data_IF_492792427516
#
_entry.id   IF_492792427516
#
_cell.length_a   1.000
_cell.length_b   1.000
_cell.length_c   1.000
_cell.angle_alpha   90.00
_cell.angle_beta   90.00
_cell.angle_gamma   90.00
#
_symmetry.space_group_name_H-M   'P 1'
#
loop_
_entity.id
_entity.type
_entity.pdbx_description
1 polymer ?
#
# COMPACT_ATOMS: atom_id res chain seq x y z
N UNK A 1 23.16 11.98 9.68
CA UNK A 1 22.32 12.33 8.53
C UNK A 1 20.74 11.18 8.88
N UNK A 2 19.79 11.79 8.93
CA UNK A 2 18.91 10.86 8.86
C UNK A 2 18.84 10.30 7.52
N UNK A 3 19.38 8.74 7.55
CA UNK A 3 17.95 8.29 5.59
C UNK A 3 16.72 8.70 5.60
N UNK A 4 16.03 9.20 4.59
CA UNK A 4 15.06 9.14 4.54
C UNK A 4 13.94 7.95 4.60
N UNK A 5 12.94 7.57 4.84
CA UNK A 5 11.94 6.74 4.87
C UNK A 5 12.32 5.98 3.64
N UNK A 6 12.66 6.79 2.45
CA UNK A 6 12.60 6.53 1.33
C UNK A 6 13.74 5.37 1.23
N UNK A 7 15.34 5.95 2.04
CA UNK A 7 16.12 5.34 2.12
C UNK A 7 16.19 4.12 3.13
N UNK A 8 15.59 4.04 3.97
CA UNK A 8 15.15 3.03 4.39
C UNK A 8 14.26 1.48 3.86
N UNK A 9 13.45 2.22 3.29
CA UNK A 9 13.14 1.14 1.97
C UNK A 9 13.76 0.50 0.81
N UNK A 10 14.58 1.52 0.81
CA UNK A 10 16.20 1.38 -0.40
C UNK A 10 17.14 0.25 0.20
N UNK A 11 17.09 0.71 1.41
CA UNK A 11 18.62 0.05 2.17
C UNK A 11 17.86 -1.28 2.92
N UNK A 12 16.63 -1.16 3.32
CA UNK A 12 16.14 -2.40 3.49
C UNK A 12 16.13 -3.83 2.73
N UNK A 13 17.04 -4.16 2.74
CA UNK A 13 17.07 -6.06 2.00
C UNK A 13 15.69 -6.59 1.47
N UNK A 14 15.15 -6.51 2.29
CA UNK A 14 13.54 -7.00 1.98
C UNK A 14 12.81 -6.45 0.62
N UNK A 15 13.50 -5.28 0.80
CA UNK A 15 12.79 -4.37 -0.37
C UNK A 15 13.68 -3.74 -1.51
N UNK A 16 13.34 -3.74 -3.15
CA UNK A 16 14.04 -3.31 -4.02
C UNK A 16 13.19 -2.52 -5.16
N UNK A 17 13.24 -0.80 -4.64
CA UNK A 17 12.92 0.04 -5.51
C UNK A 17 13.07 -0.10 -7.18
N UNK A 18 11.70 0.55 -7.68
CA UNK A 18 11.92 0.17 -9.40
C UNK A 18 10.87 0.70 -9.83
N UNK A 19 11.01 2.01 -10.91
CA UNK A 19 10.32 2.63 -11.37
C UNK A 19 9.20 3.59 -10.42
N UNK A 20 10.20 4.64 -9.46
CA UNK A 20 9.63 4.67 -8.79
C UNK A 20 9.27 6.66 -9.03
N UNK A 21 8.12 7.35 -9.17
CA UNK A 21 7.65 8.40 -8.88
C UNK A 21 8.06 9.24 -7.54
N UNK A 22 9.34 10.03 -7.94
CA UNK A 22 9.45 10.82 -6.53
C UNK A 22 8.84 11.79 -5.83
N UNK A 23 7.85 12.24 -6.53
CA UNK A 23 6.65 12.92 -5.54
C UNK A 23 5.68 11.62 -5.08
N UNK A 24 5.38 10.95 -5.13
CA UNK A 24 5.20 9.90 -4.66
C UNK A 24 5.39 9.43 -3.44
N UNK A 25 6.85 8.86 -3.61
CA UNK A 25 7.66 8.04 -2.89
C UNK A 25 7.93 9.06 -1.96
N UNK A 26 7.81 10.51 -2.51
CA UNK A 26 8.54 11.73 -0.93
C UNK A 26 7.00 11.87 -0.35
N UNK A 27 5.56 11.20 -0.49
CA UNK A 27 4.95 11.54 -0.01
C UNK A 27 4.36 10.40 0.38
N UNK A 28 4.90 8.94 0.42
CA UNK A 28 5.37 8.03 1.41
C UNK A 28 5.87 7.81 2.64
N UNK A 29 7.46 8.73 2.27
CA UNK A 29 7.89 9.10 3.87
C UNK A 29 7.10 9.93 4.60
N UNK A 30 6.39 11.06 4.27
CA UNK A 30 5.78 11.56 5.10
C UNK A 30 4.77 10.60 5.94
N UNK A 31 4.07 9.26 5.56
CA UNK A 31 3.34 8.57 6.79
C UNK A 31 4.02 7.88 7.22
N UNK A 32 5.23 6.97 6.81
CA UNK A 32 6.48 5.61 7.25
C UNK A 32 7.19 6.88 8.04
N UNK A 33 7.26 7.69 8.80
CA UNK A 33 8.49 8.34 9.43
C UNK A 33 8.85 7.47 10.66
N UNK A 34 8.36 6.72 11.16
CA UNK A 34 9.14 6.08 12.23
C UNK A 34 9.41 4.35 11.52
N UNK A 35 10.37 3.99 12.46
CA UNK A 35 10.75 2.37 11.69
C UNK A 35 9.88 1.49 12.01
N UNK A 36 9.06 1.54 12.85
CA UNK A 36 8.06 0.57 13.68
C UNK A 36 6.90 0.59 12.47
N UNK A 37 6.56 1.76 11.60
CA UNK A 37 5.63 1.60 10.30
C UNK A 37 6.09 0.75 9.19
N UNK A 38 7.52 0.77 9.48
CA UNK A 38 8.27 0.32 8.20
C UNK A 38 7.98 -1.26 8.46
N UNK A 39 8.18 -1.66 9.88
CA UNK A 39 8.34 -3.12 10.14
C UNK A 39 7.01 -3.57 9.83
N UNK A 40 6.11 -3.05 10.38
CA UNK A 40 4.38 -2.83 10.48
C UNK A 40 3.83 -3.58 8.97
N UNK A 41 4.66 -2.75 7.64
CA UNK A 41 4.22 -2.78 6.54
C UNK A 41 5.39 -4.11 6.10
N UNK A 42 6.31 -4.37 6.48
CA UNK A 42 7.33 -5.67 5.74
C UNK A 42 6.19 -6.91 6.68
N UNK A 43 5.88 -6.87 7.53
CA UNK A 43 5.20 -7.91 8.18
C UNK A 43 3.78 -8.09 7.43
N UNK A 44 3.23 -7.16 7.11
CA UNK A 44 1.97 -6.76 6.45
C UNK A 44 2.13 -7.50 4.87
N UNK A 45 3.23 -6.83 3.98
CA UNK A 45 3.34 -7.56 2.84
C UNK A 45 3.55 -9.18 2.90
N UNK A 46 4.57 -9.61 3.86
CA UNK A 46 4.66 -10.94 3.79
C UNK A 46 3.32 -12.11 4.44
N UNK A 47 2.85 -11.05 4.90
CA UNK A 47 1.47 -11.77 5.80
C UNK A 47 0.13 -11.77 4.71
N UNK A 48 0.06 -11.34 4.02
CA UNK A 48 -0.90 -10.89 3.14
C UNK A 48 -1.19 -10.63 1.38
N UNK A 49 0.32 -10.52 0.92
CA UNK A 49 0.34 -10.55 -0.56
C UNK A 49 0.97 -11.94 -0.22
N UNK A 50 0.24 -12.59 -1.60
CA UNK A 50 0.93 -14.25 -1.96
C UNK A 50 2.16 -13.72 -2.71
N UNK A 51 2.58 -15.26 -3.06
CA UNK A 51 3.94 -15.60 -3.59
C UNK A 51 3.76 -15.26 -4.80
N UNK A 52 4.45 -14.74 -5.93
CA UNK A 52 4.39 -14.63 -7.34
C UNK A 52 3.08 -13.53 -7.53
N UNK A 53 2.66 -12.78 -6.90
CA UNK A 53 1.32 -11.69 -6.82
C UNK A 53 2.13 -10.48 -6.19
N UNK A 54 1.10 -9.37 -6.72
CA UNK A 54 1.68 -7.86 -6.43
C UNK A 54 0.56 -7.72 -5.49
N UNK A 55 0.88 -6.41 -4.97
CA UNK A 55 -0.34 -5.78 -3.93
C UNK A 55 0.37 -4.14 -4.20
N UNK A 56 -1.12 -3.28 -4.02
CA UNK A 56 -1.29 -2.00 -4.57
C UNK A 56 -1.78 -1.40 -3.17
N UNK A 57 -0.78 -0.22 -2.85
CA UNK A 57 -1.59 0.55 -1.86
C UNK A 57 -1.52 1.98 -2.27
N UNK A 58 -2.58 2.33 -2.07
CA UNK A 58 -3.05 4.06 -2.95
C UNK A 58 -3.69 4.86 -1.82
N UNK A 59 -2.94 5.89 -1.18
CA UNK A 59 -3.36 7.14 -0.06
C UNK A 59 -3.86 8.34 -1.14
N UNK A 60 -5.30 8.53 -1.13
CA UNK A 60 -5.90 9.28 -1.26
C UNK A 60 -6.03 10.89 -0.43
N UNK A 61 -5.77 11.92 -0.97
CA UNK A 61 -6.41 13.06 -0.12
C UNK A 61 -7.36 14.10 -1.08
N UNK A 62 -9.05 13.75 -0.63
CA UNK A 62 -10.03 14.40 -1.17
C UNK A 62 -10.43 13.66 -2.25
N UNK A 63 -10.55 12.65 -2.15
CA UNK A 63 -10.85 11.43 -3.65
C UNK A 63 -9.53 11.71 -4.73
N UNK A 64 -8.28 12.56 -4.45
CA UNK A 64 -7.10 12.60 -5.39
C UNK A 64 -6.06 11.95 -5.31
N UNK A 65 -5.51 11.27 -5.74
CA UNK A 65 -3.97 10.09 -5.64
C UNK A 65 -2.98 11.22 -4.90
N UNK A 66 -2.66 10.87 -3.62
CA UNK A 66 -1.58 11.08 -3.12
C UNK A 66 -0.04 10.86 -3.23
N UNK A 67 -0.47 9.52 -3.20
CA UNK A 67 0.74 8.13 -3.23
C UNK A 67 0.27 7.00 -3.83
N UNK A 68 0.93 6.22 -4.03
CA UNK A 68 0.47 5.25 -4.43
C UNK A 68 2.25 4.22 -4.27
N UNK A 69 1.92 3.13 -3.64
CA UNK A 69 2.89 1.84 -3.35
C UNK A 69 2.23 0.24 -4.34
N UNK A 70 2.89 0.24 -5.33
CA UNK A 70 2.57 -1.15 -5.69
C UNK A 70 4.09 -2.15 -5.12
N UNK A 71 3.43 -2.84 -4.60
CA UNK A 71 4.76 -4.33 -3.71
C UNK A 71 4.07 -5.60 -4.72
N UNK A 72 5.28 -6.31 -5.38
CA UNK A 72 5.44 -6.90 -6.26
C UNK A 72 6.74 -7.91 -5.40
N UNK A 73 5.80 -9.44 -5.22
CA UNK A 73 6.78 -10.39 -4.59
C UNK A 73 6.96 -11.47 -5.67
N UNK A 74 8.45 -11.89 -5.24
CA UNK A 74 8.57 -12.88 -6.59
C UNK A 74 7.94 -14.40 -5.93
N UNK A 75 8.26 -15.35 -6.90
CA UNK A 75 7.35 -16.78 -6.46
C UNK A 75 8.06 -17.88 -5.26
N UNK A 76 9.15 -17.38 -4.93
CA UNK A 76 9.83 -17.53 -4.12
C UNK A 76 9.38 -17.05 -2.48
N UNK A 77 8.46 -16.03 -2.76
CA UNK A 77 7.88 -15.46 -1.56
C UNK A 77 8.81 -14.43 -0.82
N UNK A 78 10.03 -14.37 -1.02
CA UNK A 78 11.27 -13.68 -0.39
C UNK A 78 11.70 -12.77 -0.73
N UNK A 79 11.75 -12.16 -2.08
CA UNK A 79 11.81 -10.87 -2.52
C UNK A 79 10.60 -9.69 -2.72
N UNK A 80 10.37 -8.67 -2.26
CA UNK A 80 9.46 -7.93 -2.46
C UNK A 80 10.04 -6.41 -2.96
N UNK A 81 9.69 -6.11 -4.43
CA UNK A 81 9.92 -4.73 -4.90
C UNK A 81 8.83 -3.67 -5.01
N UNK A 82 9.12 -2.68 -4.86
CA UNK A 82 8.36 -1.37 -4.50
C UNK A 82 8.43 -0.34 -5.44
N UNK A 83 7.28 -0.55 -6.47
CA UNK A 83 6.63 0.81 -7.23
C UNK A 83 5.82 1.75 -6.96
N UNK A 84 5.63 2.94 -8.05
CA UNK A 84 4.55 3.34 -7.70
C UNK A 84 3.99 3.66 -8.91
N UNK A 85 2.44 3.66 -9.15
CA UNK A 85 1.57 3.63 -10.43
C UNK A 85 2.26 5.13 -11.20
N UNK A 86 2.18 5.04 -12.30
CA UNK A 86 2.53 6.44 -13.39
C UNK A 86 1.38 6.82 -13.65
N UNK A 87 0.00 7.03 -12.94
CA UNK A 87 -1.27 7.50 -13.86
C UNK A 87 -1.80 8.16 -12.42
N UNK A 88 -1.72 9.85 -12.90
CA UNK A 88 -2.01 10.79 -12.05
C UNK A 88 -3.40 10.64 -11.80
N UNK A 89 -4.35 9.90 -13.14
CA UNK A 89 -5.95 9.82 -12.94
C UNK A 89 -6.80 9.40 -12.35
N UNK A 90 -6.69 9.39 -11.12
CA UNK A 90 -7.89 8.41 -10.05
C UNK A 90 -9.40 9.84 -10.03
N UNK A 91 -9.50 10.12 -11.67
CA UNK A 91 -10.92 10.60 -11.74
C UNK A 91 -12.16 10.15 -10.85
N UNK A 92 -12.69 9.78 -9.83
CA UNK A 92 -13.97 9.22 -9.80
C UNK A 92 -13.66 9.28 -7.89
N UNK A 93 -15.04 8.27 -7.15
CA UNK A 93 -14.96 8.30 -6.22
C UNK A 93 -13.88 6.88 -5.92
N UNK A 94 -13.35 6.49 -4.40
CA UNK A 94 -12.30 5.47 -4.61
C UNK A 94 -12.01 4.34 -4.90
N UNK A 95 -14.10 3.61 -4.87
CA UNK A 95 -13.75 2.46 -5.14
C UNK A 95 -13.87 1.77 -7.16
N UNK A 96 -14.12 2.93 -7.87
CA UNK A 96 -13.66 3.22 -9.01
C UNK A 96 -12.40 3.62 -9.11
N UNK A 97 -11.38 4.05 -8.69
CA UNK A 97 -9.88 4.53 -8.59
C UNK A 97 -9.85 2.90 -8.09
N UNK A 98 -9.91 2.21 -7.46
CA UNK A 98 -9.22 0.78 -6.72
C UNK A 98 -9.53 0.11 -7.83
N UNK A 99 -10.58 -0.44 -8.45
CA UNK A 99 -10.66 -1.01 -9.77
C UNK A 99 -9.44 -0.29 -10.96
N UNK A 100 -9.68 0.74 -10.92
CA UNK A 100 -8.57 1.00 -12.21
C UNK A 100 -7.34 0.62 -11.97
N UNK A 101 -6.82 1.12 -10.56
CA UNK A 101 -5.59 0.87 -9.30
C UNK A 101 -5.09 -0.84 -9.90
N UNK A 102 -6.20 -1.70 -9.56
CA UNK A 102 -5.62 -3.21 -9.75
C UNK A 102 -5.57 -3.54 -11.30
N UNK A 103 -6.51 -3.04 -12.07
CA UNK A 103 -6.50 -3.44 -13.42
C UNK A 103 -5.17 -3.08 -14.09
N UNK A 104 -4.30 -1.78 -13.60
CA UNK A 104 -3.29 -1.01 -14.04
C UNK A 104 -2.54 -1.86 -14.06
N UNK A 105 -2.29 -2.62 -12.37
CA UNK A 105 -0.75 -3.56 -11.59
C UNK A 105 -1.11 -4.39 -11.92
N UNK A 106 -2.44 -5.15 -12.58
CA UNK A 106 -2.93 -6.89 -12.98
C UNK A 106 -1.96 -6.30 -14.63
N UNK A 107 -2.24 -5.60 -15.45
CA UNK A 107 -1.33 -5.29 -16.63
C UNK A 107 -0.15 -5.09 -16.80
N UNK A 108 0.40 -4.68 -15.38
CA UNK A 108 1.89 -4.21 -15.78
C UNK A 108 2.81 -5.12 -14.70
N UNK A 109 2.08 -5.45 -13.71
CA UNK A 109 3.46 -6.77 -12.37
C UNK A 109 2.18 -7.95 -12.33
N UNK A 110 1.21 -8.35 -13.57
CA UNK A 110 0.40 -9.54 -12.74
C UNK A 110 -0.39 -10.11 -12.10
N UNK A 111 -0.85 -10.66 -11.12
CA UNK A 111 -1.79 -10.99 -10.09
C UNK A 111 -2.19 -10.12 -9.28
N UNK A 112 -2.84 -9.47 -9.08
CA UNK A 112 -2.69 -8.78 -7.83
C UNK A 112 -3.85 -8.97 -6.86
N UNK A 113 -3.52 -10.02 -5.55
CA UNK A 113 -3.62 -10.11 -4.57
C UNK A 113 -4.44 -9.54 -3.43
N UNK A 114 -3.78 -7.95 -3.16
CA UNK A 114 -4.17 -7.19 -2.20
C UNK A 114 -4.34 -5.98 -2.93
N UNK A 115 -5.21 -5.16 -2.59
CA UNK A 115 -5.80 -3.43 -2.74
C UNK A 115 -6.06 -2.94 -1.59
N UNK A 116 -5.54 -1.84 -0.93
CA UNK A 116 -5.80 -1.14 0.10
C UNK A 116 -5.63 0.23 -0.44
N UNK A 117 -7.23 0.97 -0.35
CA UNK A 117 -6.99 2.24 -1.16
C UNK A 117 -7.68 3.12 0.38
N UNK A 118 -7.02 4.42 0.54
CA UNK A 118 -7.36 4.96 1.98
C UNK A 118 -7.42 6.43 1.99
N UNK A 119 -8.45 7.39 2.83
CA UNK A 119 -7.64 8.38 2.87
C UNK A 119 -6.75 9.09 3.59
N UNK A 120 -6.30 9.57 3.24
CA UNK A 120 -4.96 10.09 4.05
C UNK A 120 -4.92 10.28 5.69
N UNK A 121 -5.87 11.10 6.10
CA UNK A 121 -6.14 11.05 7.64
C UNK A 121 -6.30 9.86 8.65
N UNK A 122 -7.04 8.69 7.55
CA UNK A 122 -7.45 7.55 8.05
C UNK A 122 -6.42 6.54 7.63
N UNK A 123 -5.31 6.94 6.91
CA UNK A 123 -3.98 5.70 6.83
C UNK A 123 -3.15 6.60 7.90
N UNK A 124 -3.05 7.71 8.03
CA UNK A 124 -2.42 8.55 9.56
C UNK A 124 -2.79 7.89 10.96
N UNK A 125 -4.23 7.69 10.83
CA UNK A 125 -4.61 6.94 12.32
C UNK A 125 -4.27 5.64 12.41
N UNK A 126 -4.30 4.89 11.04
CA UNK A 126 -3.95 3.53 10.91
C UNK A 126 -2.72 3.22 11.52
N UNK A 127 -1.23 4.10 10.89
CA UNK A 127 -0.51 3.64 10.94
C UNK A 127 0.36 4.31 12.48
N UNK A 128 -0.81 5.49 13.19
CA UNK A 128 -0.73 5.47 14.56
C UNK A 128 -1.44 4.57 15.67
N UNK A 129 -2.44 3.97 15.28
CA UNK A 129 -2.87 2.88 15.83
C UNK A 129 -2.32 1.72 16.53
N UNK A 130 -2.48 1.53 17.91
CA UNK A 130 -2.27 0.07 18.26
C UNK A 130 -3.03 -1.04 17.89
N UNK A 131 -4.21 -0.60 18.09
CA UNK A 131 -5.33 -1.80 17.41
C UNK A 131 -5.47 -1.30 15.15
N UNK A 132 -4.71 -2.01 14.88
CA UNK A 132 -4.60 -1.85 13.54
C UNK A 132 -5.73 -2.42 12.75
N UNK A 133 -6.42 -3.23 13.03
CA UNK A 133 -7.41 -4.10 12.76
C UNK A 133 -9.27 -3.18 12.98
N UNK A 134 -9.07 -2.92 14.33
CA UNK A 134 -10.11 -1.90 14.47
C UNK A 134 -10.08 -0.18 13.61
N UNK A 135 -8.46 0.22 13.39
CA UNK A 135 -8.48 1.38 12.59
C UNK A 135 -8.83 1.13 11.39
N UNK A 136 -8.52 -0.10 11.06
CA UNK A 136 -9.41 -0.41 9.61
C UNK A 136 -10.39 -0.46 9.18
N UNK A 137 -11.15 -1.42 10.13
CA UNK A 137 -13.21 -1.27 10.21
C UNK A 137 -13.30 0.12 10.84
N UNK A 138 -12.77 0.96 11.56
CA UNK A 138 -13.35 2.57 11.50
C UNK A 138 -13.28 3.11 9.92
N UNK A 139 -12.32 3.20 9.10
CA UNK A 139 -12.18 3.26 8.10
C UNK A 139 -13.09 2.99 6.96
N UNK A 140 -13.24 1.72 6.90
CA UNK A 140 -14.20 0.75 6.05
C UNK A 140 -15.63 1.33 6.48
N UNK A 141 -15.81 1.74 7.97
CA UNK A 141 -17.07 2.09 8.21
C UNK A 141 -17.38 3.13 7.75
N UNK A 142 -17.16 4.43 7.58
CA UNK A 142 -16.71 5.72 7.45
C UNK A 142 -16.51 5.81 5.85
N UNK A 143 -16.45 4.70 5.14
CA UNK A 143 -16.22 4.82 3.47
C UNK A 143 -15.10 5.42 2.99
N UNK A 144 -14.13 5.38 3.72
CA UNK A 144 -12.40 6.39 3.56
C UNK A 144 -11.59 5.08 3.85
N UNK A 145 -11.86 3.97 3.16
CA UNK A 145 -11.04 2.77 3.05
C UNK A 145 -12.25 1.70 1.92
N UNK A 146 -11.30 1.37 0.60
CA UNK A 146 -11.50 0.29 0.11
C UNK A 146 -10.65 -0.61 0.00
N UNK A 147 -10.86 -2.47 0.67
CA UNK A 147 -9.68 -2.73 0.33
C UNK A 147 -10.96 -3.80 -1.04
N UNK A 148 -9.50 -3.97 -1.81
CA UNK A 148 -10.18 -5.01 -3.39
C UNK A 148 -8.84 -5.02 -4.13
N UNK A 149 -8.68 -6.32 -4.67
CA UNK A 149 -9.00 -7.81 -3.89
C UNK A 149 -8.49 -7.79 -2.42
N UNK A 150 -9.46 -8.64 -1.63
CA UNK A 150 -8.60 -8.87 -0.28
C UNK A 150 -8.21 -10.31 0.16
N UNK A 151 -7.16 -10.38 0.04
CA UNK A 151 -6.57 -12.00 0.28
C UNK A 151 -7.44 -12.61 1.77
N UNK A 152 -7.40 -13.75 1.69
CA UNK A 152 -8.20 -14.22 2.83
C UNK A 152 -7.76 -14.70 3.81
N UNK A 153 -6.97 -14.05 4.48
CA UNK A 153 -5.92 -13.99 5.88
C UNK A 153 -6.23 -12.64 6.67
N UNK A 154 -6.36 -11.65 4.98
CA UNK A 154 -6.83 -10.32 5.96
C UNK A 154 -8.10 -10.26 6.25
N UNK A 155 -8.96 -10.99 5.56
CA UNK A 155 -10.60 -10.84 5.44
C UNK A 155 -11.30 -11.83 7.21
N UNK A 156 -10.01 -12.63 7.01
CA UNK A 156 -9.88 -13.82 8.34
C UNK A 156 -9.54 -12.74 9.78
N UNK A 157 -8.60 -11.99 9.72
CA UNK A 157 -7.89 -11.14 10.53
C UNK A 157 -9.17 -9.59 10.75
N UNK A 158 -9.84 -9.17 10.08
CA UNK A 158 -10.99 -8.55 9.94
C UNK A 158 -12.29 -8.38 10.62
N UNK A 159 -12.82 -9.77 10.73
CA UNK A 159 -13.93 -10.26 10.99
C UNK A 159 -14.25 -10.35 12.25
#
# INVERSE_FOLDING_TARGET
>A
MPGTVADALALDSRFRLRNVHGAQLANLALLLTDEEAVDDLALAVRTFVAAGSSAVVCVLENNVLWASMIITVDESGGTASVSTMDTPNAGGDMTQTAGEAVNWVQAHYGPCSLGFFVEREHAQALLRASDKAGAVRTASAAGALVLSPIPPALAVALA
#
